data_IF_791975616990
#
_entry.id   IF_791975616990
#
_cell.length_a   1.000
_cell.length_b   1.000
_cell.length_c   1.000
_cell.angle_alpha   90.00
_cell.angle_beta   90.00
_cell.angle_gamma   90.00
#
_symmetry.space_group_name_H-M   'P 1'
#
loop_
_entity.id
_entity.type
_entity.pdbx_description
1 polymer ?
#
# COMPACT_ATOMS: atom_id res chain seq x y z
N UNK A 1 -44.18 19.22 78.54
CA UNK A 1 -43.44 19.94 77.32
C UNK A 1 -41.81 19.99 77.18
N UNK A 2 -41.46 18.84 77.83
CA UNK A 2 -39.58 18.71 77.71
C UNK A 2 -39.29 17.58 76.89
N UNK A 3 -40.75 16.68 76.96
CA UNK A 3 -40.32 15.27 76.24
C UNK A 3 -40.74 15.23 73.99
N UNK A 4 -41.45 16.33 73.69
CA UNK A 4 -41.14 16.74 72.42
C UNK A 4 -40.35 16.96 71.97
N UNK A 5 -39.21 17.89 72.38
CA UNK A 5 -38.28 18.91 71.82
C UNK A 5 -36.74 17.70 71.81
N UNK A 6 -36.94 16.63 72.39
CA UNK A 6 -36.06 15.30 72.28
C UNK A 6 -36.33 14.84 71.50
N UNK A 7 -37.53 14.27 71.02
CA UNK A 7 -37.69 13.03 69.95
C UNK A 7 -37.99 13.91 68.45
N UNK A 8 -37.89 15.33 68.23
CA UNK A 8 -37.81 16.28 67.18
C UNK A 8 -36.35 16.25 66.47
N UNK A 9 -35.61 16.22 67.89
CA UNK A 9 -34.15 16.41 67.83
C UNK A 9 -33.88 15.00 66.98
N UNK A 10 -33.69 14.24 67.94
CA UNK A 10 -33.53 12.66 67.56
C UNK A 10 -33.71 12.07 66.13
N UNK A 11 -35.04 12.57 65.67
CA UNK A 11 -35.09 12.22 64.31
C UNK A 11 -34.40 13.18 63.44
N UNK A 12 -34.44 14.38 63.55
CA UNK A 12 -33.36 15.27 63.00
C UNK A 12 -32.01 14.26 62.93
N UNK A 13 -31.29 13.99 63.72
CA UNK A 13 -29.90 13.40 63.40
C UNK A 13 -30.17 11.99 62.85
N UNK A 14 -30.79 11.07 63.20
CA UNK A 14 -31.24 10.05 61.89
C UNK A 14 -31.21 10.34 60.64
N UNK A 15 -32.10 11.59 60.45
CA UNK A 15 -32.06 12.23 58.56
C UNK A 15 -30.63 12.38 58.32
N UNK A 16 -30.10 13.18 58.81
CA UNK A 16 -28.61 13.77 58.68
C UNK A 16 -27.81 12.32 58.36
N UNK A 17 -27.82 11.29 59.35
CA UNK A 17 -26.61 10.14 59.27
C UNK A 17 -27.44 9.26 57.93
N UNK A 18 -28.45 9.19 57.64
CA UNK A 18 -28.85 8.48 56.90
C UNK A 18 -28.37 9.04 55.40
N UNK A 19 -28.59 10.30 55.75
CA UNK A 19 -28.04 11.94 53.88
C UNK A 19 -26.69 10.74 53.31
N UNK A 20 -25.66 11.28 55.12
CA UNK A 20 -24.54 10.81 54.90
C UNK A 20 -24.55 9.56 54.35
N UNK A 21 -24.89 8.55 54.82
CA UNK A 21 -24.75 6.85 54.54
C UNK A 21 -25.25 7.28 52.82
N UNK A 22 -26.55 7.75 52.23
CA UNK A 22 -27.10 7.63 51.09
C UNK A 22 -25.56 8.34 50.46
N UNK A 23 -25.30 9.65 50.59
CA UNK A 23 -24.12 9.87 49.42
C UNK A 23 -23.37 9.06 49.57
N UNK A 24 -22.14 8.49 50.92
CA UNK A 24 -21.61 7.53 50.83
C UNK A 24 -21.28 6.43 49.70
N UNK A 25 -22.61 5.90 50.08
CA UNK A 25 -23.10 5.12 48.81
C UNK A 25 -22.93 5.60 47.01
N UNK A 26 -23.70 6.39 47.17
CA UNK A 26 -23.54 7.47 45.95
C UNK A 26 -22.05 7.45 45.35
N UNK A 27 -21.40 8.23 46.12
CA UNK A 27 -19.67 8.18 45.75
C UNK A 27 -19.03 6.81 45.54
N UNK A 28 -19.54 6.16 46.15
CA UNK A 28 -18.59 4.33 46.13
C UNK A 28 -19.02 3.68 44.75
N UNK A 29 -20.67 3.78 44.28
CA UNK A 29 -21.32 3.58 43.20
C UNK A 29 -20.24 4.47 42.03
N UNK A 30 -20.11 5.92 42.01
CA UNK A 30 -19.53 6.66 41.17
C UNK A 30 -18.11 6.10 40.72
N UNK A 31 -17.78 6.00 41.80
CA UNK A 31 -16.01 5.76 42.11
C UNK A 31 -15.94 3.90 41.10
N UNK A 32 -16.55 3.33 41.35
CA UNK A 32 -16.86 2.15 41.10
C UNK A 32 -16.98 1.73 39.45
N UNK A 33 -17.70 2.98 38.96
CA UNK A 33 -18.43 2.92 37.30
C UNK A 33 -17.39 3.60 37.00
N UNK A 34 -16.24 4.78 37.44
CA UNK A 34 -15.23 5.33 36.85
C UNK A 34 -14.15 4.16 36.92
N UNK A 35 -13.82 3.42 37.60
CA UNK A 35 -12.98 2.44 37.04
C UNK A 35 -13.63 1.34 36.55
N UNK A 36 -14.85 0.98 36.35
CA UNK A 36 -15.02 0.31 34.87
C UNK A 36 -14.90 0.69 33.54
N UNK A 37 -15.36 2.52 33.84
CA UNK A 37 -15.02 3.15 32.22
C UNK A 37 -13.58 3.11 32.07
N UNK A 38 -12.94 3.24 32.66
CA UNK A 38 -11.09 3.35 32.82
C UNK A 38 -10.59 1.77 31.91
N UNK A 39 -11.20 0.89 32.51
CA UNK A 39 -10.58 -0.79 33.11
C UNK A 39 -11.18 -0.94 31.25
N UNK A 40 -12.57 -0.30 30.52
CA UNK A 40 -13.41 -1.00 29.23
C UNK A 40 -11.61 0.35 28.10
N UNK A 41 -11.33 1.70 28.46
CA UNK A 41 -11.11 2.29 27.72
C UNK A 41 -9.94 1.60 27.55
N UNK A 42 -8.98 0.86 28.35
CA UNK A 42 -7.79 0.05 28.44
C UNK A 42 -7.89 -0.89 27.46
N UNK A 43 -8.77 -1.76 27.72
CA UNK A 43 -8.97 -3.07 26.98
C UNK A 43 -9.43 -2.63 25.73
N UNK A 44 -9.93 -1.33 25.35
CA UNK A 44 -9.95 -1.12 23.89
C UNK A 44 -8.98 -0.51 23.12
N UNK A 45 -8.46 0.15 23.86
CA UNK A 45 -6.38 0.74 23.75
C UNK A 45 -5.86 -0.14 23.41
N UNK A 46 -5.77 -1.28 24.31
CA UNK A 46 -5.26 -2.93 24.18
C UNK A 46 -5.51 -3.38 22.25
N UNK A 47 -6.37 -3.69 22.27
CA UNK A 47 -7.00 -4.29 21.34
C UNK A 47 -6.80 -3.53 20.07
N UNK A 48 -7.53 -1.99 19.66
CA UNK A 48 -6.83 -1.35 18.85
C UNK A 48 -5.35 -1.18 18.50
N UNK A 49 -4.44 -1.45 19.21
CA UNK A 49 -3.61 -1.66 18.99
C UNK A 49 -2.50 -2.89 18.38
N UNK A 50 -3.17 -4.16 19.06
CA UNK A 50 -3.35 -5.46 18.59
C UNK A 50 -3.72 -5.55 17.19
N UNK A 51 -4.87 -4.87 17.00
CA UNK A 51 -5.24 -5.16 15.51
C UNK A 51 -4.54 -4.08 14.50
N UNK A 52 -3.94 -3.17 15.02
CA UNK A 52 -3.19 -2.31 14.03
C UNK A 52 -1.40 -2.57 14.07
N UNK A 53 -1.42 -3.70 15.15
CA UNK A 53 -0.05 -4.68 15.26
C UNK A 53 -0.40 -5.46 14.17
N UNK A 54 -1.29 -6.25 13.60
CA UNK A 54 -1.70 -7.26 12.87
C UNK A 54 -1.47 -6.72 11.69
N UNK A 55 -2.60 -5.92 11.55
CA UNK A 55 -2.80 -5.06 9.59
C UNK A 55 -1.37 -4.67 9.16
N UNK A 56 -0.84 -4.39 10.32
CA UNK A 56 0.98 -3.87 9.60
C UNK A 56 1.76 -5.00 9.54
N UNK A 57 1.40 -6.49 9.83
CA UNK A 57 2.53 -7.52 9.91
C UNK A 57 1.45 -7.99 8.71
N UNK A 58 0.34 -8.25 8.35
CA UNK A 58 0.10 -9.06 6.94
C UNK A 58 0.16 -8.21 6.28
N UNK A 59 0.79 -6.93 6.00
CA UNK A 59 0.68 -5.83 4.74
C UNK A 59 2.06 -6.12 4.48
N UNK A 60 3.21 -6.87 4.76
CA UNK A 60 4.26 -7.43 4.38
C UNK A 60 4.23 -8.79 4.01
N UNK A 61 4.84 -9.01 2.45
CA UNK A 61 4.90 -10.82 2.48
C UNK A 61 5.68 -11.35 3.83
N UNK A 62 4.56 -12.81 3.27
CA UNK A 62 4.74 -13.66 4.71
C UNK A 62 6.16 -14.37 4.23
N UNK A 63 7.00 -15.22 4.82
CA UNK A 63 7.92 -15.94 4.56
C UNK A 63 7.52 -17.14 3.52
N UNK A 64 6.27 -17.86 3.56
CA UNK A 64 5.64 -18.64 2.96
C UNK A 64 5.47 -18.00 1.50
N UNK A 65 5.04 -16.90 1.46
CA UNK A 65 5.07 -16.47 -0.24
C UNK A 65 6.23 -15.88 -1.09
N UNK A 66 7.38 -15.74 0.09
CA UNK A 66 8.56 -15.65 -0.38
C UNK A 66 8.98 -16.79 -1.18
N UNK A 67 9.01 -18.07 -0.89
CA UNK A 67 9.02 -19.06 -1.70
C UNK A 67 8.68 -19.19 -3.41
N UNK A 68 7.55 -18.33 -3.67
CA UNK A 68 6.69 -18.75 -4.81
C UNK A 68 8.03 -16.87 -5.81
N UNK A 69 8.63 -15.99 -5.12
CA UNK A 69 9.47 -14.77 -5.73
C UNK A 69 10.27 -15.66 -7.15
N UNK A 70 10.21 -15.51 -7.94
CA UNK A 70 11.01 -15.95 -8.93
C UNK A 70 12.46 -15.82 -8.68
N UNK A 71 13.59 -16.75 -8.08
CA UNK A 71 14.66 -16.29 -7.84
C UNK A 71 15.17 -17.02 -9.47
N UNK A 72 16.33 -16.13 -10.03
CA UNK A 72 16.73 -15.74 -11.39
C UNK A 72 17.35 -17.97 -11.83
N UNK A 73 16.88 -18.68 -12.60
CA UNK A 73 17.56 -19.66 -13.33
C UNK A 73 17.87 -20.68 -12.06
N UNK A 74 17.24 -21.44 -11.21
CA UNK A 74 17.52 -22.44 -10.81
C UNK A 74 16.28 -23.52 -9.98
N UNK A 75 16.04 -24.61 -10.78
CA UNK A 75 15.49 -25.57 -10.99
C UNK A 75 14.64 -25.92 -9.55
N UNK A 76 15.00 -25.75 -8.46
CA UNK A 76 14.22 -26.08 -7.56
C UNK A 76 13.31 -25.34 -6.73
N UNK A 77 13.10 -24.06 -7.47
CA UNK A 77 12.25 -22.90 -6.37
C UNK A 77 10.89 -22.88 -6.98
N UNK A 78 9.49 -23.13 -5.80
CA UNK A 78 8.49 -22.58 -6.72
C UNK A 78 8.42 -21.37 -7.66
N UNK A 79 7.47 -21.51 -8.56
CA UNK A 79 7.53 -20.21 -9.90
C UNK A 79 6.61 -19.56 -9.75
N UNK A 80 6.78 -18.43 -10.21
CA UNK A 80 4.96 -17.61 -10.22
C UNK A 80 3.55 -18.27 -10.63
N UNK A 81 4.15 -20.26 -11.93
CA UNK A 81 3.04 -20.41 -11.96
C UNK A 81 2.53 -21.12 -11.02
N UNK A 82 3.13 -21.65 -10.14
CA UNK A 82 3.12 -22.15 -8.58
C UNK A 82 1.96 -21.59 -7.72
N UNK A 83 1.87 -19.99 -7.50
CA UNK A 83 1.44 -19.29 -6.98
C UNK A 83 -0.23 -19.16 -7.89
N UNK A 84 0.16 -18.98 -9.11
CA UNK A 84 -0.77 -18.96 -9.89
C UNK A 84 -2.13 -20.18 -9.97
N UNK A 85 -1.57 -21.12 -8.95
CA UNK A 85 -2.91 -22.57 -8.75
C UNK A 85 -3.24 -22.02 -7.49
N UNK A 86 -2.96 -21.11 -6.78
CA UNK A 86 -3.07 -21.00 -5.42
C UNK A 86 -4.12 -19.71 -6.05
N UNK A 87 -4.19 -18.54 -7.14
CA UNK A 87 -4.58 -17.67 -7.16
C UNK A 87 -4.55 -17.43 -8.88
N UNK A 88 -5.32 -17.35 -9.35
CA UNK A 88 -5.28 -17.51 -11.39
C UNK A 88 -4.63 -15.85 -11.82
N UNK A 89 -5.59 -14.89 -10.30
CA UNK A 89 -5.04 -13.92 -10.88
C UNK A 89 -4.32 -13.04 -11.14
N UNK A 90 -2.52 -13.81 -10.41
CA UNK A 90 -1.37 -13.80 -9.78
C UNK A 90 -1.37 -13.84 -11.26
N UNK A 91 -0.44 -12.22 -11.72
CA UNK A 91 0.03 -11.89 -13.37
C UNK A 91 1.38 -11.72 -13.17
N UNK A 92 2.76 -11.03 -12.43
CA UNK A 92 3.58 -10.89 -12.31
C UNK A 92 4.28 -10.78 -10.77
N UNK A 93 5.34 -10.60 -10.18
CA UNK A 93 6.17 -9.89 -9.04
C UNK A 93 6.82 -9.38 -9.17
N UNK A 94 6.38 -7.93 -8.55
CA UNK A 94 7.47 -6.43 -8.65
C UNK A 94 8.41 -6.61 -7.63
N UNK A 95 9.67 -6.28 -7.89
CA UNK A 95 10.82 -5.84 -6.86
C UNK A 95 11.31 -4.76 -7.44
N UNK A 96 11.36 -3.27 -6.02
CA UNK A 96 11.84 -2.23 -6.46
C UNK A 96 12.70 -2.41 -5.63
N UNK A 97 13.89 -1.80 -6.10
CA UNK A 97 15.46 -2.28 -5.63
C UNK A 97 15.81 -1.16 -4.61
N UNK A 98 15.87 -1.61 -3.37
CA UNK A 98 16.33 -1.17 -2.62
C UNK A 98 15.26 -0.41 -1.39
N UNK A 99 13.76 -0.98 -1.66
CA UNK A 99 12.61 -0.41 -0.73
C UNK A 99 12.35 -2.07 -0.56
N UNK A 100 11.22 -1.53 0.39
CA UNK A 100 10.53 -2.80 0.86
C UNK A 100 9.49 -3.31 0.04
N UNK A 101 9.34 -2.62 -1.03
CA UNK A 101 8.22 -3.36 -2.36
C UNK A 101 8.92 -4.32 -3.09
N UNK A 102 8.12 -5.66 -2.71
CA UNK A 102 8.91 -7.10 -3.41
C UNK A 102 7.17 -7.57 -3.04
N UNK A 103 6.65 -7.63 -4.26
CA UNK A 103 5.16 -8.34 -3.69
C UNK A 103 4.62 -8.67 -5.22
N UNK A 104 3.45 -10.06 -4.85
CA UNK A 104 2.83 -10.18 -6.27
C UNK A 104 2.00 -9.38 -6.57
N UNK A 105 2.16 -9.13 -7.95
CA UNK A 105 0.89 -8.49 -8.78
C UNK A 105 -0.45 -9.22 -9.08
N UNK A 106 -1.33 -9.38 -8.75
CA UNK A 106 -2.87 -9.94 -9.22
C UNK A 106 -3.47 -8.87 -10.59
N UNK A 107 -4.42 -9.41 -11.07
CA UNK A 107 -5.35 -8.41 -11.89
C UNK A 107 -6.48 -9.32 -11.97
N UNK A 108 -7.33 -8.26 -10.87
CA UNK A 108 -9.11 -8.40 -11.31
C UNK A 108 -9.72 -8.31 -12.03
N UNK A 109 -11.36 -8.47 -12.80
CA UNK A 109 -12.11 -7.98 -13.29
C UNK A 109 -12.00 -6.79 -13.25
N UNK A 110 -11.82 -6.03 -11.82
CA UNK A 110 -12.00 -4.55 -11.73
C UNK A 110 -10.99 -3.86 -10.86
N UNK A 111 -10.83 -2.65 -11.13
CA UNK A 111 -9.86 -2.16 -10.20
C UNK A 111 -10.50 -1.92 -8.91
N UNK A 112 -11.23 -2.55 -8.31
CA UNK A 112 -11.76 -2.54 -7.28
C UNK A 112 -11.83 -3.72 -6.41
N UNK A 113 -11.20 -4.98 -6.83
CA UNK A 113 -11.34 -6.32 -6.79
C UNK A 113 -10.36 -6.65 -5.28
N UNK A 114 -9.17 -5.98 -5.96
CA UNK A 114 -7.78 -6.23 -4.58
C UNK A 114 -7.63 -5.03 -3.76
N UNK A 115 -8.25 -4.17 -3.60
CA UNK A 115 -8.42 -3.16 -2.89
C UNK A 115 -8.34 -3.25 -1.20
N UNK A 116 -8.93 -4.19 -1.17
CA UNK A 116 -9.31 -4.40 0.31
C UNK A 116 -9.10 -6.33 0.34
N UNK A 117 -8.28 -7.11 -0.66
CA UNK A 117 -8.16 -8.53 -0.65
C UNK A 117 -7.01 -8.77 -0.87
N UNK A 118 -6.53 -9.38 -0.47
CA UNK A 118 -5.11 -9.97 -0.20
C UNK A 118 -4.94 -11.13 -1.50
N UNK A 119 -3.91 -11.36 -1.57
CA UNK A 119 -3.32 -12.74 -2.62
C UNK A 119 -4.29 -14.47 -2.63
N UNK A 120 -4.46 -14.30 -1.58
CA UNK A 120 -5.94 -15.48 -1.18
C UNK A 120 -6.75 -15.51 -1.26
N UNK A 121 -7.54 -14.03 -1.74
CA UNK A 121 -8.63 -13.83 -1.96
C UNK A 121 -9.24 -13.38 -0.08
N UNK A 122 -8.53 -13.27 0.79
CA UNK A 122 -9.42 -13.35 1.99
C UNK A 122 -9.07 -11.82 2.23
N UNK A 123 -10.25 -11.43 3.06
CA UNK A 123 -10.18 -9.74 3.19
C UNK A 123 -8.79 -9.16 4.22
N UNK A 124 -8.65 -8.10 3.72
CA UNK A 124 -7.29 -7.43 3.88
C UNK A 124 -7.14 -6.20 4.02
N UNK A 125 -7.04 -5.07 5.04
CA UNK A 125 -7.13 -3.75 5.00
C UNK A 125 -6.00 -3.10 4.00
N UNK A 126 -4.77 -3.78 3.71
CA UNK A 126 -3.84 -3.53 3.02
C UNK A 126 -3.87 -3.56 1.92
N UNK A 127 -4.82 -4.84 1.02
CA UNK A 127 -5.43 -5.32 -0.23
C UNK A 127 -4.01 -5.59 -0.72
N UNK A 128 -4.06 -6.17 -1.94
CA UNK A 128 -3.27 -6.70 -2.84
C UNK A 128 -2.13 -5.33 -3.94
N UNK A 129 -1.33 -5.44 -4.41
CA UNK A 129 -0.82 -5.15 -5.34
C UNK A 129 -1.19 -5.04 -6.65
N UNK A 130 -1.78 -4.47 -7.56
CA UNK A 130 -3.00 -5.03 -8.63
C UNK A 130 -2.04 -3.87 -9.91
N UNK A 131 -2.63 -4.94 -11.06
CA UNK A 131 -2.70 -4.12 -12.37
C UNK A 131 -4.14 -3.31 -12.73
N UNK A 132 -3.62 -2.47 -13.47
CA UNK A 132 -5.16 -1.92 -13.71
C UNK A 132 -5.78 -3.22 -15.00
N UNK A 133 -7.16 -3.29 -14.12
CA UNK A 133 -8.11 -4.14 -15.09
C UNK A 133 -8.10 -4.32 -16.79
N UNK A 134 -7.78 -2.86 -17.10
CA UNK A 134 -7.77 -2.55 -18.50
C UNK A 134 -6.53 -3.01 -19.30
N UNK A 135 -5.19 -3.04 -18.75
CA UNK A 135 -4.26 -3.34 -19.02
C UNK A 135 -4.16 -4.97 -19.89
N UNK A 136 -3.40 -4.99 -20.66
CA UNK A 136 -3.17 -6.61 -20.79
C UNK A 136 -1.74 -7.24 -19.66
N UNK A 137 -2.18 -8.44 -18.81
CA UNK A 137 -1.45 -8.58 -18.06
C UNK A 137 -0.49 -9.91 -18.38
N UNK A 138 0.35 -9.51 -19.65
CA UNK A 138 1.44 -9.95 -20.08
C UNK A 138 2.41 -8.19 -20.15
N UNK A 139 1.59 -7.51 -19.62
CA UNK A 139 2.64 -6.34 -19.45
C UNK A 139 3.04 -5.61 -21.09
N UNK A 140 2.53 -5.89 -21.91
CA UNK A 140 3.02 -5.86 -23.49
C UNK A 140 2.46 -4.65 -24.01
N UNK A 141 1.43 -3.75 -23.04
CA UNK A 141 0.88 -2.39 -23.28
C UNK A 141 1.78 -1.50 -23.27
N UNK A 142 1.55 -0.18 -23.87
CA UNK A 142 2.48 0.85 -24.04
C UNK A 142 2.98 1.90 -22.66
N UNK A 143 2.01 1.50 -21.95
CA UNK A 143 1.87 1.83 -20.38
C UNK A 143 0.49 0.61 -19.97
N UNK A 144 1.45 0.52 -18.49
CA UNK A 144 1.03 -0.12 -17.74
C UNK A 144 0.73 0.46 -15.71
N UNK A 145 -0.48 0.15 -15.58
CA UNK A 145 -0.57 0.99 -14.36
C UNK A 145 -0.85 -0.06 -13.05
N UNK A 146 -0.02 0.46 -12.19
CA UNK A 146 -0.27 -0.75 -10.78
C UNK A 146 -0.57 0.46 -9.65
N UNK A 147 -1.89 -0.49 -8.83
CA UNK A 147 -2.24 0.24 -7.73
C UNK A 147 -1.72 -0.29 -6.78
N UNK A 148 -1.34 0.33 -5.16
CA UNK A 148 -1.11 -0.39 -4.03
C UNK A 148 -1.33 0.98 -3.04
N UNK A 149 -2.05 -0.15 -1.72
CA UNK A 149 -2.00 1.31 -0.36
C UNK A 149 -1.01 1.74 -0.35
N UNK A 150 -0.69 2.94 0.27
CA UNK A 150 0.39 3.40 1.14
C UNK A 150 0.17 3.04 2.31
N UNK A 151 1.06 2.73 2.88
CA UNK A 151 1.18 2.09 4.47
C UNK A 151 2.45 2.87 5.18
N UNK A 152 2.83 3.65 6.06
CA UNK A 152 3.55 4.79 6.90
C UNK A 152 4.28 3.78 7.09
N UNK A 153 4.37 2.38 6.96
CA UNK A 153 5.86 1.55 7.40
C UNK A 153 6.05 1.58 6.78
N UNK A 154 6.06 1.89 4.93
CA UNK A 154 6.82 1.32 3.76
C UNK A 154 5.95 0.26 3.30
N UNK A 155 5.57 -0.50 3.66
CA UNK A 155 4.75 -1.89 3.15
C UNK A 155 3.65 -1.47 2.08
N UNK A 156 3.53 -2.57 1.02
CA UNK A 156 2.69 -2.26 0.11
C UNK A 156 3.67 -1.41 -0.98
N UNK A 157 2.50 -0.04 -1.61
CA UNK A 157 3.63 1.05 -1.81
C UNK A 157 4.29 2.35 -1.37
N UNK A 158 4.24 1.91 0.40
CA UNK A 158 4.71 3.41 1.30
C UNK A 158 5.91 3.95 0.62
N UNK A 159 6.90 2.84 0.59
CA UNK A 159 7.91 3.45 0.10
C UNK A 159 8.30 4.33 -1.50
N UNK A 160 7.10 4.19 -2.04
CA UNK A 160 6.76 5.39 -3.45
C UNK A 160 7.07 6.88 -2.78
N UNK A 161 6.16 7.01 -2.13
CA UNK A 161 6.15 8.05 -1.14
C UNK A 161 7.69 8.96 -0.88
N UNK A 162 8.83 8.05 -0.87
CA UNK A 162 10.43 8.74 -0.52
C UNK A 162 10.90 8.72 -1.43
N UNK A 163 10.13 8.83 -3.08
CA UNK A 163 10.68 9.23 -4.02
C UNK A 163 10.02 10.92 -4.60
N UNK A 164 9.99 10.98 -3.93
CA UNK A 164 9.18 13.03 -3.68
C UNK A 164 11.07 13.42 -3.15
N UNK A 165 10.93 12.80 -2.31
CA UNK A 165 12.97 12.94 -2.09
C UNK A 165 14.25 13.01 -2.85
N UNK A 166 14.56 13.79 -3.19
CA UNK A 166 15.69 13.95 -4.62
C UNK A 166 16.94 13.23 -4.31
N UNK A 167 17.64 13.06 -3.08
CA UNK A 167 18.20 11.93 -2.39
C UNK A 167 17.79 10.55 -2.55
N UNK A 168 16.82 9.74 -2.25
CA UNK A 168 15.89 8.69 -2.47
C UNK A 168 15.83 8.34 -3.97
N UNK A 169 15.39 9.67 -4.75
CA UNK A 169 15.22 8.97 -5.96
C UNK A 169 16.45 8.94 -7.07
N UNK A 170 17.51 9.55 -6.54
CA UNK A 170 18.90 9.28 -7.06
C UNK A 170 18.88 7.92 -6.62
N UNK A 171 18.97 7.29 -5.45
CA UNK A 171 19.59 6.31 -4.85
C UNK A 171 18.64 5.01 -5.68
N UNK A 172 17.15 5.10 -5.73
CA UNK A 172 16.72 3.85 -6.11
C UNK A 172 16.50 4.60 -7.40
N UNK A 173 17.73 3.61 -8.62
CA UNK A 173 16.90 3.47 -9.66
C UNK A 173 16.35 2.88 -10.61
N UNK A 174 16.34 1.57 -9.93
CA UNK A 174 16.14 0.23 -10.63
C UNK A 174 15.11 -0.76 -10.16
N UNK A 175 14.12 -1.63 -11.22
CA UNK A 175 13.46 -2.34 -10.25
C UNK A 175 13.36 -3.77 -11.06
N UNK A 176 12.51 -4.60 -10.95
CA UNK A 176 12.19 -6.02 -11.88
C UNK A 176 10.79 -6.22 -11.48
N UNK A 177 10.66 -6.52 -13.00
CA UNK A 177 9.08 -7.20 -13.14
C UNK A 177 9.44 -8.76 -13.72
N UNK A 178 8.71 -9.56 -12.61
CA UNK A 178 9.00 -10.96 -13.27
C UNK A 178 7.51 -11.71 -13.87
N UNK A 179 7.82 -12.15 -14.93
CA UNK A 179 6.91 -12.51 -15.32
C UNK A 179 6.94 -14.38 -15.73
N UNK A 180 5.74 -14.87 -16.13
CA UNK A 180 6.36 -16.50 -16.20
C UNK A 180 7.69 -16.93 -16.88
N UNK A 181 7.61 -16.32 -18.52
CA UNK A 181 8.65 -16.90 -19.40
C UNK A 181 9.99 -15.89 -18.96
N UNK A 182 9.48 -14.68 -18.97
CA UNK A 182 10.93 -13.35 -18.81
C UNK A 182 10.53 -13.10 -17.26
N UNK A 183 12.01 -11.75 -17.86
CA UNK A 183 12.34 -11.07 -16.57
C UNK A 183 12.75 -10.02 -17.30
N UNK A 184 12.22 -8.81 -16.94
CA UNK A 184 11.86 -7.18 -17.51
C UNK A 184 12.67 -6.49 -16.47
N UNK A 185 13.44 -5.36 -17.09
CA UNK A 185 14.16 -5.00 -15.88
C UNK A 185 12.90 -3.31 -16.11
N UNK A 186 13.14 -2.43 -14.85
CA UNK A 186 12.58 -1.67 -14.84
C UNK A 186 14.01 -0.19 -14.07
N UNK A 187 13.73 0.68 -14.87
CA UNK A 187 14.49 2.27 -14.74
C UNK A 187 13.55 3.03 -14.41
N UNK A 188 13.44 3.75 -13.03
CA UNK A 188 12.82 4.54 -12.77
C UNK A 188 13.24 6.13 -13.05
N UNK A 189 12.35 6.92 -13.91
CA UNK A 189 12.98 8.11 -14.29
C UNK A 189 12.24 9.17 -14.25
N UNK A 190 10.67 9.05 -13.76
CA UNK A 190 10.07 10.36 -13.05
C UNK A 190 9.17 9.95 -11.57
N UNK A 191 9.15 10.83 -10.53
CA UNK A 191 7.69 10.51 -9.81
C UNK A 191 7.07 12.23 -10.06
N UNK A 192 5.58 11.50 -9.86
CA UNK A 192 4.66 12.76 -10.17
C UNK A 192 3.96 12.60 -8.97
N UNK A 193 3.30 13.91 -8.63
CA UNK A 193 2.23 14.32 -7.56
C UNK A 193 1.33 14.72 -8.31
N UNK A 194 -0.19 13.53 -8.06
CA UNK A 194 -1.28 14.49 -8.92
C UNK A 194 -2.40 14.34 -8.08
N UNK A 195 -3.77 14.05 -8.53
CA UNK A 195 -4.87 13.91 -7.92
C UNK A 195 -5.69 12.64 -8.60
N UNK A 196 -6.40 11.96 -7.73
CA UNK A 196 -7.19 11.01 -8.12
C UNK A 196 -8.23 10.49 -9.42
N UNK A 197 -8.38 11.79 -9.94
CA UNK A 197 -9.35 12.26 -10.58
C UNK A 197 -8.52 12.70 -12.44
N UNK A 198 -6.92 12.77 -12.45
CA UNK A 198 -6.04 12.63 -13.35
C UNK A 198 -6.49 12.06 -14.80
N UNK A 199 -7.27 12.19 -15.55
CA UNK A 199 -7.49 11.69 -16.45
C UNK A 199 -6.54 11.07 -17.94
N UNK A 200 -5.24 11.97 -17.72
CA UNK A 200 -4.53 11.50 -18.49
C UNK A 200 -3.63 10.57 -17.98
N UNK A 201 -3.57 10.25 -16.55
CA UNK A 201 -2.53 9.07 -15.95
C UNK A 201 -3.46 7.80 -15.79
N UNK A 202 -4.56 7.69 -15.43
CA UNK A 202 -5.40 6.88 -15.21
C UNK A 202 -6.92 6.19 -16.24
N UNK A 203 -6.27 6.86 -17.20
CA UNK A 203 -6.71 5.85 -18.36
C UNK A 203 -5.62 5.27 -19.50
N UNK A 204 -4.81 3.73 -19.07
CA UNK A 204 -3.98 3.54 -19.65
C UNK A 204 -4.05 2.84 -20.88
N UNK A 205 -5.32 2.25 -21.50
CA UNK A 205 -5.52 2.02 -22.27
C UNK A 205 -5.62 2.95 -23.86
N UNK A 206 -5.47 4.36 -23.59
CA UNK A 206 -5.75 5.57 -24.61
C UNK A 206 -4.14 5.62 -24.61
N UNK A 207 -3.13 4.97 -24.32
CA UNK A 207 -2.01 5.26 -25.34
C UNK A 207 -1.76 4.04 -25.59
N UNK A 208 -0.92 4.34 -26.53
CA UNK A 208 -0.55 3.20 -27.56
C UNK A 208 1.35 3.80 -27.98
N UNK A 209 1.96 3.15 -28.78
CA UNK A 209 3.35 3.21 -29.31
C UNK A 209 3.13 4.42 -29.77
N UNK A 210 2.59 4.73 -30.61
CA UNK A 210 2.08 6.12 -31.94
C UNK A 210 2.34 7.80 -30.77
N UNK A 211 1.08 7.68 -29.57
CA UNK A 211 1.38 8.67 -28.89
C UNK A 211 1.92 8.63 -27.47
N UNK A 212 3.07 7.81 -27.14
CA UNK A 212 2.99 7.16 -25.64
C UNK A 212 4.44 8.79 -25.60
N UNK A 213 4.72 9.37 -26.44
CA UNK A 213 5.53 10.28 -26.37
C UNK A 213 4.76 11.78 -25.43
N UNK A 214 3.24 11.81 -26.17
CA UNK A 214 2.42 12.68 -25.19
C UNK A 214 2.06 12.67 -23.62
N UNK A 215 2.10 11.14 -23.01
CA UNK A 215 2.40 10.81 -22.09
C UNK A 215 3.50 11.12 -21.10
N UNK A 216 4.65 10.54 -21.76
CA UNK A 216 6.75 11.53 -21.32
C UNK A 216 6.32 13.01 -21.05
N UNK A 217 5.89 13.63 -21.72
CA UNK A 217 5.69 15.14 -22.32
C UNK A 217 5.14 15.41 -20.48
N UNK A 218 3.72 15.03 -20.55
CA UNK A 218 3.10 14.93 -19.29
C UNK A 218 3.45 14.74 -18.13
N UNK A 219 4.11 13.99 -18.31
CA UNK A 219 4.96 13.16 -16.68
C UNK A 219 6.30 14.15 -16.80
N UNK A 220 6.89 14.42 -17.41
CA UNK A 220 7.59 15.81 -17.61
C UNK A 220 7.59 16.88 -16.82
N UNK A 221 6.29 17.34 -17.22
CA UNK A 221 5.50 18.05 -16.87
C UNK A 221 5.70 18.71 -15.28
N UNK A 222 4.57 17.36 -15.44
CA UNK A 222 4.47 17.30 -13.26
C UNK A 222 5.26 16.70 -12.28
N UNK A 223 6.61 16.32 -13.11
CA UNK A 223 7.42 15.59 -12.41
C UNK A 223 8.17 16.20 -11.27
N UNK A 224 7.02 15.86 -9.92
CA UNK A 224 8.55 16.31 -8.73
C UNK A 224 9.92 16.22 -8.59
N UNK A 225 10.72 15.11 -9.45
CA UNK A 225 11.40 14.77 -9.51
C UNK A 225 11.21 13.62 -10.75
N UNK A 226 12.42 14.03 -11.48
CA UNK A 226 12.60 13.18 -13.25
C UNK A 226 14.07 13.37 -13.82
N UNK A 227 14.69 12.09 -14.11
CA UNK A 227 15.97 12.20 -14.01
C UNK A 227 15.61 11.45 -16.32
N UNK A 228 16.62 12.55 -17.23
CA UNK A 228 16.44 11.46 -18.58
C UNK A 228 16.86 10.37 -18.87
N UNK A 229 15.97 9.37 -18.98
CA UNK A 229 16.79 7.84 -19.15
C UNK A 229 17.66 7.97 -19.66
N UNK A 230 18.58 7.29 -19.30
CA UNK A 230 20.01 6.94 -20.85
C UNK A 230 19.05 5.82 -21.66
N UNK A 231 19.42 6.31 -22.94
CA UNK A 231 18.94 5.70 -24.01
C UNK A 231 19.35 4.39 -24.13
N UNK A 232 18.64 2.96 -24.04
CA UNK A 232 19.25 1.46 -24.24
C UNK A 232 18.89 1.53 -26.13
N UNK A 233 19.09 1.23 -27.06
CA UNK A 233 19.38 0.74 -28.28
C UNK A 233 18.54 1.56 -29.10
N UNK A 234 18.40 1.04 -30.50
CA UNK A 234 18.12 1.92 -31.55
C UNK A 234 16.28 1.68 -31.54
N UNK A 235 15.95 1.17 -30.33
CA UNK A 235 14.09 1.09 -30.82
C UNK A 235 13.74 2.07 -29.80
N UNK A 236 14.48 2.69 -28.81
CA UNK A 236 13.84 3.63 -27.68
C UNK A 236 13.27 2.87 -26.54
N UNK A 237 12.98 3.85 -25.71
CA UNK A 237 11.69 3.41 -24.76
C UNK A 237 10.48 2.98 -25.03
N UNK A 238 9.64 2.02 -25.14
CA UNK A 238 8.25 2.02 -26.15
C UNK A 238 7.17 0.85 -24.88
N UNK A 239 7.94 1.08 -23.61
CA UNK A 239 6.18 0.73 -22.13
C UNK A 239 7.16 1.49 -21.36
N UNK A 240 5.73 1.65 -20.88
CA UNK A 240 6.39 2.41 -19.54
C UNK A 240 5.46 1.96 -18.48
N UNK A 241 5.76 1.81 -17.02
CA UNK A 241 5.09 1.34 -16.20
C UNK A 241 5.14 2.55 -15.24
N UNK A 242 3.78 2.68 -14.34
CA UNK A 242 3.26 3.69 -13.32
C UNK A 242 3.23 2.57 -12.12
N UNK A 243 3.54 2.47 -10.77
CA UNK A 243 3.40 2.66 -9.33
C UNK A 243 2.55 4.06 -8.98
N UNK A 244 1.24 3.63 -8.44
CA UNK A 244 0.57 4.64 -8.41
C UNK A 244 -0.11 4.25 -6.92
N UNK A 245 -0.02 5.41 -5.58
CA UNK A 245 -0.65 4.75 -4.12
C UNK A 245 -0.91 6.68 -4.14
N UNK A 246 -2.02 6.23 -2.29
CA UNK A 246 -2.87 7.75 -2.26
C UNK A 246 -1.18 8.62 -1.73
N UNK A 247 -1.62 9.79 -1.52
CA UNK A 247 -0.78 10.74 -0.92
C UNK A 247 -1.29 10.77 0.64
N UNK A 248 -0.76 11.30 1.64
CA UNK A 248 -1.01 11.76 2.90
C UNK A 248 -1.32 13.49 2.57
N UNK A 249 -0.50 14.15 1.77
CA UNK A 249 -0.87 15.68 2.10
C UNK A 249 -2.34 15.47 1.22
N UNK A 250 -2.88 14.87 0.72
CA UNK A 250 -4.36 15.56 0.18
C UNK A 250 -5.11 14.36 0.19
N UNK A 251 -6.77 14.15 0.42
CA UNK A 251 -7.53 13.20 0.30
C UNK A 251 -7.75 12.19 -1.15
N UNK A 252 -7.63 13.54 -1.81
CA UNK A 252 -7.56 12.78 -3.31
C UNK A 252 -6.23 12.49 -4.33
N UNK A 253 -5.16 12.98 -3.48
CA UNK A 253 -3.50 12.99 -3.61
C UNK A 253 -2.95 11.89 -4.22
N UNK A 254 -2.59 11.82 -4.72
CA UNK A 254 -2.17 10.31 -5.55
C UNK A 254 -0.02 10.66 -6.26
N UNK A 255 0.66 9.72 -5.41
CA UNK A 255 2.05 9.94 -5.93
C UNK A 255 1.53 8.87 -7.00
N UNK A 256 2.62 8.82 -8.02
CA UNK A 256 3.22 7.97 -8.77
C UNK A 256 4.31 7.65 -9.20
N UNK A 257 5.42 7.02 -9.44
CA UNK A 257 6.42 6.28 -9.62
C UNK A 257 6.32 5.70 -11.26
N UNK A 258 7.04 6.36 -12.03
CA UNK A 258 7.19 6.00 -13.00
C UNK A 258 8.91 5.62 -13.60
N UNK A 259 8.51 4.16 -14.46
CA UNK A 259 9.75 3.31 -14.97
C UNK A 259 9.19 3.15 -16.44
N UNK A 260 10.60 2.99 -17.21
CA UNK A 260 10.43 1.83 -18.36
C UNK A 260 11.19 0.58 -18.06
N UNK A 261 10.18 0.09 -19.06
CA UNK A 261 10.08 -1.71 -19.12
C UNK A 261 10.93 -2.08 -20.12
N UNK A 262 12.20 -2.58 -19.64
CA UNK A 262 13.31 -3.16 -20.79
C UNK A 262 13.31 -5.03 -20.87
N UNK A 263 13.54 -5.78 -21.71
CA UNK A 263 13.92 -6.83 -21.60
C UNK A 263 15.64 -7.11 -21.76
N UNK A 264 15.85 -7.87 -20.81
CA UNK A 264 17.55 -7.87 -20.60
C UNK A 264 17.97 -8.50 -21.52
N UNK A 265 17.29 -9.52 -22.00
CA UNK A 265 17.85 -10.35 -23.49
C UNK A 265 17.90 -9.82 -24.51
N UNK A 266 16.95 -9.13 -24.86
CA UNK A 266 17.53 -8.24 -26.02
C UNK A 266 18.54 -7.14 -26.13
N UNK A 267 19.04 -7.13 -25.04
CA UNK A 267 20.20 -6.08 -24.60
C UNK A 267 21.77 -6.56 -25.33
N UNK A 268 21.71 -7.92 -24.84
CA UNK A 268 22.68 -8.95 -25.18
C UNK A 268 22.67 -9.56 -26.91
N UNK A 269 21.84 -9.00 -27.72
CA UNK A 269 21.80 -9.73 -29.24
C UNK A 269 21.87 -8.19 -29.89
N UNK A 270 22.39 -6.79 -29.85
CA UNK A 270 22.94 -6.09 -30.72
C UNK A 270 24.34 -6.34 -30.60
N UNK A 271 24.79 -7.26 -31.51
CA UNK A 271 26.02 -7.28 -32.73
C UNK A 271 26.55 -5.77 -32.19
N UNK A 272 27.95 -5.42 -31.72
CA UNK A 272 28.84 -4.55 -32.13
C UNK A 272 29.38 -4.24 -33.85
N UNK A 273 28.96 -3.91 -34.82
CA UNK A 273 29.24 -4.15 -35.83
C UNK A 273 30.52 -2.85 -36.17
N UNK A 274 31.55 -3.75 -35.97
CA UNK A 274 32.78 -2.59 -36.10
C UNK A 274 32.96 -2.63 -37.48
N UNK A 275 32.67 -0.96 -38.10
CA UNK A 275 33.25 -0.44 -39.39
C UNK A 275 33.78 0.55 -38.85
#
# INVERSE_FOLDING_TARGET
MINETTEGQEAGEQREELFFKVIKAGNKILEILAALFIILMLLYGAYSLWDTCQINRRAFISGELMKYKPAGKTDESPSLQELQKINPDVCAWLTVDGTKIDYPVVQGETNLEYINQDIYGEFALSGSIFLDSRNDRKFIDSYSLLYGHHMDNGAMFGDVMNYKEKEYFESHKTGTLYLNEQLEKIQWFACVETDAYDEVIYNPQDYKKENLEELMEYIKAHAVQYRLPEKKGKEGWNRIIGLSTCSNDQTNGRVILYGFLYDRDRLLFTPVSIT
#
